data_IF_923878768023
#
_entry.id   IF_923878768023
#
_cell.length_a   1.000
_cell.length_b   1.000
_cell.length_c   1.000
_cell.angle_alpha   90.00
_cell.angle_beta   90.00
_cell.angle_gamma   90.00
#
_symmetry.space_group_name_H-M   'P 1'
#
loop_
_entity.id
_entity.type
_entity.pdbx_description
1 polymer ?
#
# COMPACT_ATOMS: atom_id res chain seq x y z
N UNK A 1 15.22 6.45 -10.69
CA UNK A 1 14.42 7.63 -10.87
C UNK A 1 13.33 7.16 -10.26
N UNK A 2 12.64 7.90 -9.46
CA UNK A 2 11.35 8.03 -8.23
C UNK A 2 10.26 7.43 -8.78
N UNK A 3 9.40 6.83 -8.83
CA UNK A 3 8.13 6.28 -9.42
C UNK A 3 6.91 6.94 -8.48
N UNK A 4 5.90 6.93 -8.57
CA UNK A 4 4.93 7.44 -8.05
C UNK A 4 4.92 6.94 -7.02
N UNK A 5 5.19 5.99 -6.55
CA UNK A 5 4.94 5.73 -4.80
C UNK A 5 6.65 5.81 -4.13
N UNK A 6 7.21 6.26 -4.99
CA UNK A 6 8.65 7.03 -4.28
C UNK A 6 8.37 8.03 -4.30
N UNK A 7 7.78 9.14 -4.82
CA UNK A 7 7.20 10.31 -5.21
C UNK A 7 6.63 10.24 -3.59
N UNK A 8 5.52 9.87 -3.54
CA UNK A 8 4.64 9.61 -1.90
C UNK A 8 4.94 9.66 -1.14
N UNK A 9 6.22 9.02 -0.62
CA UNK A 9 6.75 8.16 0.44
C UNK A 9 7.88 9.63 0.76
N UNK A 10 8.69 9.89 -0.27
CA UNK A 10 9.55 11.27 0.09
C UNK A 10 8.61 12.37 0.61
N UNK A 11 7.39 12.77 -0.02
CA UNK A 11 6.54 14.02 0.69
C UNK A 11 5.72 13.47 1.24
N UNK A 12 5.98 12.40 2.35
CA UNK A 12 5.51 12.25 3.56
C UNK A 12 6.53 12.68 4.33
N UNK A 13 7.57 11.96 4.19
CA UNK A 13 8.96 12.02 5.25
C UNK A 13 9.12 13.69 5.44
N UNK A 14 9.03 14.40 4.08
CA UNK A 14 9.60 15.75 4.03
C UNK A 14 8.43 16.34 4.80
N UNK A 15 7.13 16.34 4.64
CA UNK A 15 5.64 16.82 5.62
C UNK A 15 6.17 16.60 7.02
N UNK A 16 6.48 15.37 7.33
CA UNK A 16 7.16 15.08 8.66
C UNK A 16 8.77 15.45 9.21
N UNK A 17 9.23 16.16 8.27
CA UNK A 17 10.76 16.65 9.05
C UNK A 17 11.72 15.53 8.62
N UNK A 18 11.44 14.28 8.24
CA UNK A 18 12.25 12.81 8.23
C UNK A 18 13.57 12.98 7.39
N UNK A 19 14.39 12.27 7.40
CA UNK A 19 15.19 11.90 6.57
C UNK A 19 14.85 10.66 5.95
N UNK A 20 15.34 10.00 5.21
CA UNK A 20 15.55 8.67 4.57
C UNK A 20 15.77 7.60 5.84
N UNK A 21 16.80 7.53 6.44
CA UNK A 21 17.14 7.00 7.77
C UNK A 21 16.11 6.45 8.39
N UNK A 22 15.53 7.64 9.14
CA UNK A 22 14.46 7.77 9.83
C UNK A 22 13.08 6.54 9.79
N UNK A 23 13.05 6.68 8.08
CA UNK A 23 11.91 5.93 7.63
C UNK A 23 12.07 4.75 7.50
N UNK A 24 13.61 4.54 6.87
CA UNK A 24 13.91 2.79 6.80
C UNK A 24 14.06 2.28 8.32
N UNK A 25 14.76 3.36 9.10
CA UNK A 25 14.15 2.51 10.84
C UNK A 25 12.88 2.07 11.39
N UNK A 26 11.93 3.30 11.24
CA UNK A 26 10.53 2.94 11.10
C UNK A 26 9.89 1.79 10.47
N UNK A 27 10.27 1.09 9.23
CA UNK A 27 9.76 0.04 8.45
C UNK A 27 10.92 -1.03 8.81
N UNK A 28 11.95 -1.02 9.51
CA UNK A 28 12.94 -1.96 10.09
C UNK A 28 13.22 -2.45 8.67
N UNK A 29 13.98 -1.31 7.73
CA UNK A 29 14.67 -2.05 6.49
C UNK A 29 15.74 -1.22 6.25
N UNK A 30 17.16 -1.93 5.57
CA UNK A 30 18.18 -0.81 5.10
C UNK A 30 17.60 0.82 4.77
N UNK A 31 18.68 1.79 4.60
CA UNK A 31 18.33 2.65 3.60
C UNK A 31 18.24 2.31 2.00
N UNK A 32 19.05 1.80 1.99
CA UNK A 32 19.92 1.04 0.53
C UNK A 32 18.22 0.58 -0.12
N UNK A 33 17.40 -0.56 0.54
CA UNK A 33 16.06 -1.72 0.51
C UNK A 33 15.10 -0.61 0.19
N UNK A 34 15.19 0.67 1.18
CA UNK A 34 14.28 1.65 0.68
C UNK A 34 14.13 2.58 -0.01
N UNK A 35 15.74 2.96 -0.69
CA UNK A 35 15.82 3.86 -2.21
C UNK A 35 15.56 3.09 -3.13
N UNK A 36 15.68 1.39 -2.84
CA UNK A 36 15.64 0.56 -4.47
C UNK A 36 14.00 0.55 -4.03
N UNK A 37 13.22 0.43 -3.11
CA UNK A 37 11.73 0.60 -3.46
C UNK A 37 11.34 1.92 -4.10
N UNK A 38 11.81 3.21 -3.55
CA UNK A 38 11.04 3.94 -4.34
C UNK A 38 11.69 4.12 -5.65
N UNK A 39 12.72 3.82 -6.29
CA UNK A 39 13.20 3.95 -7.70
C UNK A 39 12.85 2.87 -8.25
N UNK A 40 11.95 2.14 -7.92
CA UNK A 40 11.47 0.78 -8.23
C UNK A 40 11.96 0.20 -9.03
N UNK A 41 13.08 -0.52 -8.30
CA UNK A 41 13.89 -1.42 -8.44
C UNK A 41 14.07 -2.83 -7.31
N UNK A 42 13.33 -2.15 -6.65
CA UNK A 42 12.77 -3.84 -5.87
C UNK A 42 11.04 -3.29 -5.47
N UNK A 43 10.49 -4.03 -5.11
CA UNK A 43 8.94 -4.42 -4.97
C UNK A 43 8.36 -3.72 -3.51
N UNK A 44 7.70 -3.30 -3.32
CA UNK A 44 6.81 -2.23 -1.78
C UNK A 44 7.14 -4.33 -1.54
N UNK A 45 6.97 -4.55 0.09
CA UNK A 45 6.50 -5.34 0.52
C UNK A 45 5.33 -5.54 1.15
N UNK A 46 4.47 -6.24 0.93
CA UNK A 46 2.91 -5.98 0.88
C UNK A 46 2.40 -5.40 2.28
N UNK A 47 3.44 -5.99 3.10
CA UNK A 47 2.72 -5.58 4.46
C UNK A 47 2.78 -4.09 4.89
N UNK A 48 3.77 -3.51 3.74
CA UNK A 48 3.81 -1.74 4.04
C UNK A 48 2.98 -0.88 3.58
N UNK A 49 1.61 -1.82 2.63
CA UNK A 49 0.68 -0.98 2.94
C UNK A 49 -0.42 -0.75 3.58
N UNK A 50 -0.46 -1.82 4.95
CA UNK A 50 -1.37 -1.32 6.17
C UNK A 50 0.03 -0.83 6.82
N UNK A 51 0.95 -1.36 7.09
CA UNK A 51 2.01 -0.75 8.31
C UNK A 51 1.89 0.86 7.46
N UNK A 52 2.59 1.70 6.79
CA UNK A 52 2.76 2.77 6.59
C UNK A 52 1.53 3.78 7.17
N UNK A 53 0.59 3.35 6.62
CA UNK A 53 -0.84 3.83 7.21
C UNK A 53 -0.93 4.17 8.73
N UNK A 54 -0.69 3.31 9.24
CA UNK A 54 -0.76 3.04 10.39
C UNK A 54 0.50 3.76 11.19
N UNK A 55 1.85 3.57 11.02
CA UNK A 55 2.91 4.41 11.23
C UNK A 55 3.07 5.98 11.43
N UNK A 56 2.40 6.40 10.26
CA UNK A 56 2.00 7.99 9.66
C UNK A 56 0.72 8.49 9.70
N UNK A 57 0.03 7.89 10.61
CA UNK A 57 -1.41 7.77 10.78
C UNK A 57 -2.13 8.90 9.68
N UNK A 58 -2.33 8.13 8.33
CA UNK A 58 -3.01 8.70 7.51
C UNK A 58 -4.23 9.11 7.16
N UNK A 59 -4.71 9.98 7.26
CA UNK A 59 -5.83 10.21 6.73
C UNK A 59 -6.46 9.60 5.70
N UNK A 60 -8.13 9.75 5.87
CA UNK A 60 -8.22 9.35 4.06
C UNK A 60 -7.88 9.95 2.87
N UNK A 61 -7.86 10.72 2.42
CA UNK A 61 -7.22 11.36 1.46
C UNK A 61 -5.83 11.27 1.55
N UNK A 62 -5.04 10.79 2.42
CA UNK A 62 -3.47 10.41 1.82
C UNK A 62 -3.39 8.79 1.87
N UNK A 63 -4.47 8.28 2.30
CA UNK A 63 -4.67 6.67 2.07
C UNK A 63 -5.42 6.48 0.32
N UNK A 64 -5.94 7.51 -0.09
CA UNK A 64 -6.00 7.55 -1.33
C UNK A 64 -5.34 7.80 -2.05
N UNK A 65 -4.33 8.90 -1.77
CA UNK A 65 -2.71 9.53 -2.59
C UNK A 65 -2.08 8.25 -2.69
N UNK A 66 -1.75 7.36 -1.87
CA UNK A 66 -1.12 6.15 -1.57
C UNK A 66 -1.37 5.35 -2.24
N UNK A 67 -2.93 4.83 -2.16
CA UNK A 67 -3.32 3.90 -2.99
C UNK A 67 -3.63 4.04 -4.39
N UNK A 68 -3.44 5.54 -4.76
CA UNK A 68 -3.19 5.63 -6.52
C UNK A 68 -2.14 5.39 -6.71
N UNK A 69 -0.46 6.06 -5.68
CA UNK A 69 0.92 5.96 -6.06
C UNK A 69 1.25 4.29 -6.13
N UNK A 70 0.47 3.43 -5.44
CA UNK A 70 0.84 1.82 -5.62
C UNK A 70 0.60 1.48 -6.56
N UNK A 71 -0.87 1.60 -7.16
CA UNK A 71 -1.45 1.39 -8.26
C UNK A 71 -0.73 1.74 -9.38
N UNK A 72 -0.23 3.08 -9.49
CA UNK A 72 0.69 3.79 -10.08
C UNK A 72 2.36 3.28 -10.90
N UNK A 73 2.60 2.41 -9.73
CA UNK A 73 3.77 1.68 -9.52
C UNK A 73 4.17 0.48 -9.96
N UNK A 74 3.04 -0.36 -9.51
CA UNK A 74 2.84 -1.90 -9.45
C UNK A 74 2.17 -2.76 -9.78
N UNK A 75 2.69 -3.85 -10.59
CA UNK A 75 1.87 -4.70 -11.20
C UNK A 75 1.05 -5.56 -10.60
N UNK A 76 1.95 -6.46 -9.53
CA UNK A 76 1.37 -7.21 -8.92
C UNK A 76 0.98 -6.55 -7.01
N UNK A 77 0.16 -7.36 -6.72
CA UNK A 77 0.27 -7.05 -5.22
C UNK A 77 -0.37 -8.45 -4.88
N UNK A 78 0.72 -8.92 -3.65
CA UNK A 78 0.12 -9.84 -2.68
C UNK A 78 -0.08 -10.13 -1.39
N UNK A 79 -1.59 -10.62 -1.41
CA UNK A 79 -2.40 -10.80 -0.22
C UNK A 79 -1.92 -11.68 0.77
N UNK A 80 -1.11 -11.79 1.91
CA UNK A 80 -0.65 -13.15 2.89
C UNK A 80 -1.70 -13.33 3.12
N UNK A 81 -2.23 -14.60 3.27
CA UNK A 81 -3.69 -15.32 3.96
C UNK A 81 -3.05 -16.31 5.50
N UNK A 82 -1.93 -15.99 5.69
CA UNK A 82 -1.13 -16.36 7.17
C UNK A 82 -1.78 -15.58 8.30
N UNK A 83 -2.44 -16.54 9.24
CA UNK A 83 -3.21 -15.96 10.46
C UNK A 83 -4.45 -15.26 10.16
N UNK A 84 -5.13 -15.36 8.80
CA UNK A 84 -6.31 -15.06 8.32
C UNK A 84 -7.59 -15.99 8.75
N UNK A 85 -8.69 -15.60 9.17
CA UNK A 85 -9.55 -16.45 9.36
C UNK A 85 -10.15 -16.63 8.33
N UNK A 86 -10.59 -17.92 8.54
CA UNK A 86 -10.99 -19.29 7.14
C UNK A 86 -12.29 -18.15 6.29
N UNK A 87 -12.98 -17.14 7.05
CA UNK A 87 -14.36 -16.96 5.95
C UNK A 87 -13.21 -15.77 5.34
N UNK A 88 -12.56 -14.94 6.02
CA UNK A 88 -11.56 -13.76 4.95
C UNK A 88 -10.80 -14.42 4.42
N UNK A 89 -10.52 -15.43 4.71
CA UNK A 89 -9.51 -16.25 3.34
C UNK A 89 -10.21 -16.50 2.31
N UNK A 90 -11.39 -16.75 2.47
CA UNK A 90 -12.76 -17.50 1.57
C UNK A 90 -13.12 -16.31 0.41
N UNK A 91 -12.97 -14.95 1.39
CA UNK A 91 -13.06 -13.87 0.31
C UNK A 91 -12.05 -13.41 0.18
N UNK A 92 -10.88 -13.67 -0.13
CA UNK A 92 -9.35 -12.69 -0.57
C UNK A 92 -9.62 -13.80 -1.46
N UNK A 93 -9.83 -14.96 -1.75
CA UNK A 93 -10.08 -16.03 -2.47
C UNK A 93 -10.63 -15.82 -3.88
N UNK A 94 -12.20 -15.57 -3.57
CA UNK A 94 -13.20 -15.16 -4.31
C UNK A 94 -12.84 -13.98 -5.07
N UNK A 95 -11.86 -12.50 -4.36
CA UNK A 95 -12.19 -11.59 -4.71
C UNK A 95 -11.02 -11.96 -5.81
N UNK A 96 -10.13 -12.21 -5.73
CA UNK A 96 -9.03 -12.95 -6.31
C UNK A 96 -9.01 -13.39 -8.11
N UNK A 97 -10.29 -13.96 -7.90
CA UNK A 97 -10.92 -14.70 -9.02
C UNK A 97 -11.72 -13.55 -9.98
N UNK A 98 -12.31 -12.70 -9.21
CA UNK A 98 -13.23 -11.78 -9.86
C UNK A 98 -12.81 -10.28 -10.09
N UNK A 99 -11.99 -9.99 -9.34
CA UNK A 99 -11.67 -8.10 -8.80
C UNK A 99 -11.40 -7.53 -10.21
N UNK A 100 -10.98 -8.64 -11.58
CA UNK A 100 -10.21 -7.90 -12.97
C UNK A 100 -11.67 -7.36 -13.68
N UNK A 101 -13.17 -8.19 -13.19
CA UNK A 101 -14.10 -7.64 -13.87
C UNK A 101 -15.44 -7.75 -13.47
N UNK A 102 -15.00 -6.39 -12.14
CA UNK A 102 -16.03 -5.56 -11.09
C UNK A 102 -16.53 -4.36 -12.13
N UNK A 103 -17.77 -4.33 -12.11
CA UNK A 103 -18.41 -3.31 -13.20
C UNK A 103 -18.58 -2.10 -11.98
N UNK A 104 -18.97 -0.42 -12.74
CA UNK A 104 -19.05 0.54 -11.93
C UNK A 104 -20.17 0.32 -10.52
N UNK A 105 -21.19 -0.57 -10.74
CA UNK A 105 -21.92 -1.05 -9.44
C UNK A 105 -21.27 -1.82 -8.18
N UNK A 106 -20.59 -2.56 -8.47
CA UNK A 106 -19.93 -3.45 -8.00
C UNK A 106 -18.78 -2.69 -7.09
N UNK A 107 -17.73 -2.11 -7.85
CA UNK A 107 -17.16 -1.28 -7.22
C UNK A 107 -17.27 -0.45 -6.44
N UNK A 108 -18.43 0.54 -6.72
CA UNK A 108 -18.92 1.44 -5.67
C UNK A 108 -19.72 0.47 -4.49
N UNK A 109 -20.00 -0.39 -4.45
CA UNK A 109 -20.46 -1.12 -3.40
C UNK A 109 -18.75 -2.03 -2.15
N UNK A 110 -18.13 -2.22 -2.87
CA UNK A 110 -16.44 -2.81 -2.00
C UNK A 110 -16.29 -1.84 -1.95
N UNK A 111 -15.77 -0.43 -2.35
CA UNK A 111 -15.26 0.52 -2.09
C UNK A 111 -15.87 1.15 -1.01
N UNK A 112 -17.44 1.33 -0.57
CA UNK A 112 -18.02 1.58 0.56
C UNK A 112 -17.63 0.54 2.09
N UNK A 113 -17.35 -0.48 1.46
CA UNK A 113 -17.35 -1.64 2.38
C UNK A 113 -15.54 -1.52 3.11
N UNK A 114 -15.10 -1.26 2.26
CA UNK A 114 -13.71 -1.14 2.48
C UNK A 114 -12.85 0.38 3.21
N UNK A 115 -13.99 1.57 2.69
CA UNK A 115 -13.67 2.82 3.42
C UNK A 115 -14.32 3.06 4.71
N UNK A 116 -15.53 2.11 5.14
CA UNK A 116 -16.45 2.04 6.32
C UNK A 116 -15.22 1.96 7.34
N UNK A 117 -15.39 2.39 8.42
CA UNK A 117 -14.33 2.32 9.87
C UNK A 117 -15.01 1.91 11.03
#
# INVERSE_FOLDING_TARGET
MLTALGKFLRKLRIDRGEYLKDMAEKLDVTVSFLSAVENGKKKMPSSWNRLICDLYKLNKSQIDEFTKAIADSEDKMELVLKDVNEENKRIAISFARKFSDFDGRQREIIMKILEDD
#
